data_IF_714378519007
#
_entry.id   IF_714378519007
#
_cell.length_a   1.000
_cell.length_b   1.000
_cell.length_c   1.000
_cell.angle_alpha   90.00
_cell.angle_beta   90.00
_cell.angle_gamma   90.00
#
_symmetry.space_group_name_H-M   'P 1'
#
loop_
_entity.id
_entity.type
_entity.pdbx_description
1 polymer ?
#
# COMPACT_ATOMS: atom_id res chain seq x y z
N UNK A 1 9.87 -0.37 -10.97
CA UNK A 1 10.30 -0.53 -9.90
C UNK A 1 10.94 -1.27 -8.83
N UNK A 2 10.28 -2.62 -8.94
CA UNK A 2 11.15 -3.71 -8.30
C UNK A 2 12.20 -3.66 -8.84
N UNK A 3 12.65 -4.13 -9.99
CA UNK A 3 13.59 -4.10 -10.32
C UNK A 3 14.86 -3.15 -10.49
N UNK A 4 14.25 -1.87 -10.16
CA UNK A 4 15.12 -0.60 -9.77
C UNK A 4 15.49 -0.73 -8.48
N UNK A 5 14.87 -0.94 -7.54
CA UNK A 5 15.33 -1.30 -5.81
C UNK A 5 16.15 -2.16 -5.98
N UNK A 6 16.31 -3.50 -6.44
CA UNK A 6 17.11 -4.84 -6.71
C UNK A 6 18.34 -3.91 -7.17
N UNK A 7 18.27 -3.17 -8.22
CA UNK A 7 19.71 -3.00 -8.83
C UNK A 7 20.14 -1.88 -7.56
N UNK A 8 19.24 -1.02 -7.18
CA UNK A 8 19.81 -0.17 -6.15
C UNK A 8 20.34 -1.33 -4.45
N UNK A 9 20.89 -2.35 -4.68
CA UNK A 9 21.02 -3.38 -4.02
C UNK A 9 20.56 -3.72 -2.78
N UNK A 10 18.93 -3.28 -2.55
CA UNK A 10 17.69 -3.24 -1.58
C UNK A 10 17.14 -4.43 -1.17
N UNK A 11 17.42 -5.40 -0.50
CA UNK A 11 17.36 -6.50 -0.10
C UNK A 11 15.62 -6.94 0.35
N UNK A 12 14.66 -7.72 -0.36
CA UNK A 12 13.53 -8.03 -0.23
C UNK A 12 13.69 -9.40 0.72
N UNK A 13 12.62 -9.53 1.87
CA UNK A 13 12.49 -10.34 2.36
C UNK A 13 11.17 -10.44 2.21
N UNK A 14 10.41 -12.30 1.61
CA UNK A 14 9.07 -12.73 1.78
C UNK A 14 8.45 -12.31 2.74
N UNK A 15 7.18 -11.82 3.31
CA UNK A 15 6.50 -12.27 4.71
C UNK A 15 4.96 -11.92 4.37
N UNK A 16 4.23 -12.34 5.24
CA UNK A 16 2.52 -12.22 5.31
C UNK A 16 2.45 -11.30 5.50
N UNK A 17 1.87 -10.38 5.13
CA UNK A 17 0.95 -9.02 5.41
C UNK A 17 -0.30 -8.88 5.96
N UNK A 18 -0.44 -8.79 7.56
CA UNK A 18 -2.28 -8.67 8.18
C UNK A 18 -2.31 -7.23 7.47
N UNK A 19 -3.62 -6.43 6.79
CA UNK A 19 -4.09 -5.92 6.69
C UNK A 19 -5.59 -5.41 7.40
N UNK A 20 -5.49 -4.59 7.96
CA UNK A 20 -7.03 -4.17 8.43
C UNK A 20 -7.48 -3.78 7.37
N UNK A 21 -8.39 -3.99 6.43
CA UNK A 21 -9.17 -3.56 5.22
C UNK A 21 -10.44 -2.09 5.25
N UNK A 22 -11.06 -1.42 5.16
CA UNK A 22 -11.98 -0.66 5.79
C UNK A 22 -13.08 -1.54 6.28
N UNK A 23 -13.92 -0.81 7.34
CA UNK A 23 -14.77 -1.74 7.74
C UNK A 23 -14.15 -2.44 8.99
N UNK A 24 -13.39 -2.73 9.26
CA UNK A 24 -12.93 -3.32 10.10
C UNK A 24 -12.50 -5.00 10.01
N UNK A 25 -12.85 -5.55 8.41
CA UNK A 25 -12.08 -6.77 7.74
C UNK A 25 -10.85 -6.61 7.69
N UNK A 26 -10.36 -8.12 8.07
CA UNK A 26 -9.18 -8.55 7.81
C UNK A 26 -8.46 -9.33 6.73
N UNK A 27 -7.41 -8.80 6.00
CA UNK A 27 -7.08 -9.75 5.02
C UNK A 27 -5.77 -10.16 5.18
N UNK A 28 -5.12 -10.89 4.75
CA UNK A 28 -3.92 -11.43 4.70
C UNK A 28 -3.46 -11.56 2.96
N UNK A 29 -2.18 -11.00 3.04
CA UNK A 29 -1.88 -11.01 1.77
C UNK A 29 0.03 -11.28 1.81
N UNK A 30 0.51 -12.37 0.52
CA UNK A 30 2.32 -12.16 0.51
C UNK A 30 2.67 -11.10 0.37
N UNK A 31 3.69 -10.38 0.93
CA UNK A 31 3.96 -9.18 0.18
C UNK A 31 5.69 -9.51 0.57
N UNK A 32 6.65 -8.37 -0.70
CA UNK A 32 7.73 -8.20 -0.42
C UNK A 32 8.12 -7.04 0.35
N UNK A 33 9.21 -7.15 1.39
CA UNK A 33 9.13 -6.26 2.21
C UNK A 33 11.08 -5.72 2.28
N UNK A 34 11.12 -4.46 2.31
CA UNK A 34 12.36 -3.81 2.45
C UNK A 34 12.59 -2.66 3.42
N UNK A 35 14.00 -3.06 3.59
CA UNK A 35 14.24 -1.79 4.68
C UNK A 35 14.42 -0.43 3.84
N UNK A 36 14.05 0.37 3.33
CA UNK A 36 13.99 1.24 2.43
C UNK A 36 13.58 2.78 4.12
N UNK A 37 14.21 3.37 3.91
CA UNK A 37 14.65 4.82 4.47
C UNK A 37 12.70 4.87 3.90
N UNK A 38 12.10 5.32 4.63
CA UNK A 38 10.84 6.26 4.29
C UNK A 38 9.45 5.28 3.77
N UNK A 39 9.67 4.45 3.20
CA UNK A 39 8.66 3.91 2.66
C UNK A 39 8.59 2.36 3.52
N UNK A 40 7.37 2.01 3.91
CA UNK A 40 6.40 1.16 4.47
C UNK A 40 6.37 -0.07 4.33
N UNK A 41 5.74 -0.28 2.90
CA UNK A 41 5.45 -1.23 2.14
C UNK A 41 4.60 -0.69 0.75
N UNK A 42 4.98 -2.07 -0.21
CA UNK A 42 5.21 -1.52 -1.73
C UNK A 42 3.86 -2.94 -1.87
N UNK A 43 3.04 -2.38 -2.47
CA UNK A 43 1.67 -3.66 -3.27
C UNK A 43 1.97 -3.76 -4.24
N UNK A 44 1.93 -5.40 -4.59
CA UNK A 44 2.13 -5.94 -5.50
C UNK A 44 0.81 -5.89 -6.42
N UNK A 45 1.05 -5.77 -8.04
CA UNK A 45 -0.42 -5.64 -9.09
C UNK A 45 -1.55 -6.43 -8.88
N UNK A 46 -0.85 -8.10 -8.52
CA UNK A 46 -1.75 -8.84 -8.05
C UNK A 46 -2.44 -8.68 -6.73
N UNK A 47 -2.17 -8.12 -5.77
CA UNK A 47 -2.94 -6.78 -4.78
C UNK A 47 -4.13 -6.54 -5.06
N UNK A 48 -3.24 -5.06 -6.14
CA UNK A 48 -4.53 -4.12 -6.36
C UNK A 48 -5.35 -4.29 -7.17
N UNK A 49 -5.26 -5.99 -7.89
CA UNK A 49 -6.35 -6.41 -8.86
C UNK A 49 -7.46 -6.94 -7.87
N UNK A 50 -6.81 -7.87 -7.11
CA UNK A 50 -7.77 -9.05 -6.21
C UNK A 50 -8.47 -8.14 -4.86
N UNK A 51 -7.86 -6.75 -4.80
CA UNK A 51 -8.69 -6.21 -3.46
C UNK A 51 -9.77 -5.18 -4.11
N UNK A 52 -9.51 -5.39 -5.49
CA UNK A 52 -10.48 -3.71 -6.05
C UNK A 52 -10.55 -2.92 -5.78
N UNK A 53 -8.91 -2.48 -5.71
CA UNK A 53 -8.33 -0.77 -5.50
C UNK A 53 -8.16 -0.10 -6.18
N UNK A 54 -8.92 1.15 -5.83
CA UNK A 54 -8.79 2.52 -6.85
C UNK A 54 -8.06 3.56 -6.79
N UNK A 55 -6.80 3.59 -7.33
CA UNK A 55 -6.24 4.95 -7.10
C UNK A 55 -6.56 6.31 -8.32
N UNK A 56 -7.37 7.07 -7.59
CA UNK A 56 -7.88 8.52 -8.05
C UNK A 56 -6.51 9.36 -7.70
N UNK A 57 -5.98 9.44 -9.14
CA UNK A 57 -4.70 10.51 -8.97
C UNK A 57 -5.27 11.60 -9.52
N UNK A 58 -6.70 12.03 -9.58
CA UNK A 58 -6.79 13.42 -10.01
C UNK A 58 -7.55 14.26 -8.32
N UNK A 59 -7.72 13.08 -8.10
CA UNK A 59 -8.62 13.97 -6.24
C UNK A 59 -7.33 13.45 -5.45
N UNK A 60 -6.16 12.90 -6.05
CA UNK A 60 -5.09 12.70 -4.42
C UNK A 60 -6.09 11.33 -3.81
N UNK A 61 -6.29 11.04 -4.03
CA UNK A 61 -6.69 9.59 -3.05
C UNK A 61 -7.05 8.38 -3.19
N UNK A 62 -7.25 6.89 -2.40
CA UNK A 62 -7.85 6.04 -3.11
C UNK A 62 -8.96 5.49 -2.19
N UNK A 63 -9.86 4.30 -2.90
CA UNK A 63 -10.86 4.03 -2.08
C UNK A 63 -10.93 2.58 -2.40
N UNK A 64 -11.73 1.73 -2.29
CA UNK A 64 -12.35 0.37 -2.74
C UNK A 64 -13.45 0.66 -3.35
N UNK A 65 -13.55 -0.06 -5.24
CA UNK A 65 -14.41 -0.45 -5.97
C UNK A 65 -15.94 -0.41 -5.34
N UNK A 66 -16.22 -1.37 -4.28
CA UNK A 66 -17.05 -1.79 -3.08
C UNK A 66 -17.69 -0.52 -2.47
N UNK A 67 -16.91 0.43 -2.27
CA UNK A 67 -17.21 1.62 -1.11
C UNK A 67 -16.73 2.98 -1.74
N UNK A 68 -17.36 3.08 -2.75
CA UNK A 68 -16.38 4.32 -3.60
C UNK A 68 -16.65 5.87 -2.61
N UNK A 69 -17.63 5.84 -1.94
CA UNK A 69 -17.75 7.05 -0.60
C UNK A 69 -17.08 6.88 0.29
N UNK A 70 -16.84 5.89 0.65
CA UNK A 70 -15.05 5.66 1.82
C UNK A 70 -13.65 6.20 0.91
N UNK A 71 -13.19 7.36 0.90
CA UNK A 71 -11.59 7.71 0.09
C UNK A 71 -10.70 7.84 1.11
N UNK A 72 -9.74 7.77 0.91
CA UNK A 72 -8.54 7.79 1.82
C UNK A 72 -7.79 8.59 1.24
N UNK A 73 -6.82 9.87 1.33
CA UNK A 73 -5.83 10.63 1.08
C UNK A 73 -4.52 9.69 0.71
N UNK A 74 -3.28 10.06 -0.42
CA UNK A 74 -2.69 8.75 -0.66
C UNK A 74 -1.24 10.15 0.72
N UNK A 75 -1.48 10.95 1.38
CA UNK A 75 -1.12 11.45 2.66
C UNK A 75 -1.69 12.07 3.17
N UNK A 76 -1.63 11.69 4.93
CA UNK A 76 -1.73 12.82 5.61
C UNK A 76 -0.54 13.15 5.90
N UNK A 77 0.17 14.35 6.11
CA UNK A 77 0.99 14.24 6.23
C UNK A 77 1.07 14.42 8.14
N UNK A 78 1.61 12.88 8.65
CA UNK A 78 1.80 12.48 9.58
C UNK A 78 2.24 13.98 10.91
N UNK A 79 1.29 14.96 11.71
CA UNK A 79 1.67 15.95 12.05
C UNK A 79 2.91 16.19 12.83
N UNK A 80 4.10 16.93 12.47
CA UNK A 80 5.22 16.90 13.10
C UNK A 80 4.68 17.32 14.43
N UNK A 81 4.83 16.33 15.12
CA UNK A 81 4.94 16.60 17.27
C UNK A 81 5.65 18.03 17.18
N UNK A 82 5.15 19.40 17.73
CA UNK A 82 5.84 19.63 18.82
C UNK A 82 7.41 20.07 19.14
#
# INVERSE_FOLDING_TARGET
MFQIFKDEGLLFQETTLAMSLAEGQQSTGEALTTQAKGNRTLLGTDFLSSTGFVLDVKNTCWYFWDNPTHKYPFGEELNPRP
#
